data_IF_790791751217
#
_entry.id   IF_790791751217
#
_cell.length_a   1.000
_cell.length_b   1.000
_cell.length_c   1.000
_cell.angle_alpha   90.00
_cell.angle_beta   90.00
_cell.angle_gamma   90.00
#
_symmetry.space_group_name_H-M   'P 1'
#
loop_
_entity.id
_entity.type
_entity.pdbx_description
1 polymer ?
#
# COMPACT_ATOMS: atom_id res chain seq x y z
N UNK A 1 -63.38 17.00 2.60
CA UNK A 1 -62.25 16.52 2.54
C UNK A 1 -60.96 17.16 1.90
N UNK A 2 -61.14 16.96 0.76
CA UNK A 2 -59.74 17.72 0.11
C UNK A 2 -59.14 18.86 0.77
N UNK A 3 -60.08 20.16 1.46
CA UNK A 3 -59.39 21.02 1.92
C UNK A 3 -58.44 20.47 3.14
N UNK A 4 -59.23 19.76 4.11
CA UNK A 4 -58.49 19.77 5.29
C UNK A 4 -56.88 19.05 5.03
N UNK A 5 -56.96 17.78 3.75
CA UNK A 5 -55.77 17.38 3.42
C UNK A 5 -54.53 18.21 3.10
N UNK A 6 -55.05 19.33 2.14
CA UNK A 6 -54.43 20.29 1.63
C UNK A 6 -53.83 21.21 2.60
N UNK A 7 -54.58 21.96 3.87
CA UNK A 7 -54.31 22.47 4.81
C UNK A 7 -53.15 21.78 5.84
N UNK A 8 -53.41 20.16 6.12
CA UNK A 8 -51.96 19.47 6.78
C UNK A 8 -50.88 19.20 6.29
N UNK A 9 -50.87 19.23 4.28
CA UNK A 9 -49.75 19.09 4.08
C UNK A 9 -48.93 20.19 3.93
N UNK A 10 -49.71 21.37 3.69
CA UNK A 10 -48.82 22.95 3.56
C UNK A 10 -48.29 23.03 5.26
N UNK A 11 -48.78 23.18 6.23
CA UNK A 11 -48.46 22.82 7.72
C UNK A 11 -47.42 22.03 7.75
N UNK A 12 -47.41 20.73 7.45
CA UNK A 12 -45.91 19.58 7.16
C UNK A 12 -45.01 20.53 6.89
N UNK A 13 -45.43 21.01 5.30
CA UNK A 13 -44.24 21.65 4.83
C UNK A 13 -43.48 22.95 5.15
N UNK A 14 -44.78 23.70 5.74
CA UNK A 14 -43.93 24.94 6.76
C UNK A 14 -43.40 24.07 7.48
N UNK A 15 -43.69 23.22 8.98
CA UNK A 15 -43.08 23.02 10.11
C UNK A 15 -41.57 22.14 9.57
N UNK A 16 -41.71 21.32 8.56
CA UNK A 16 -40.30 20.70 7.79
C UNK A 16 -39.49 21.81 7.27
N UNK A 17 -39.83 22.72 6.85
CA UNK A 17 -39.15 24.19 6.36
C UNK A 17 -38.54 24.87 7.88
N UNK A 18 -39.03 25.00 8.71
CA UNK A 18 -38.77 25.92 10.15
C UNK A 18 -37.89 24.44 11.22
N UNK A 19 -38.41 23.32 10.68
CA UNK A 19 -37.05 22.41 11.49
C UNK A 19 -35.51 22.37 10.72
N UNK A 20 -36.01 22.69 8.89
CA UNK A 20 -34.59 22.35 8.46
C UNK A 20 -34.03 23.95 8.15
N UNK A 21 -34.40 24.98 8.77
CA UNK A 21 -33.91 26.44 8.81
C UNK A 21 -33.54 26.80 10.68
N UNK A 22 -34.02 25.56 11.22
CA UNK A 22 -32.98 25.58 12.45
C UNK A 22 -31.83 24.53 12.34
N UNK A 23 -31.06 24.82 11.42
CA UNK A 23 -29.81 24.39 11.86
C UNK A 23 -29.48 25.34 12.78
N UNK A 24 -28.47 24.78 13.96
CA UNK A 24 -28.27 25.66 15.03
C UNK A 24 -27.05 26.45 14.71
N UNK A 25 -27.21 27.49 15.04
CA UNK A 25 -27.13 29.08 14.86
C UNK A 25 -25.00 29.02 14.64
N UNK A 26 -24.16 27.98 14.90
CA UNK A 26 -22.90 28.01 14.55
C UNK A 26 -22.75 27.82 13.35
N UNK A 27 -23.38 27.90 12.22
CA UNK A 27 -23.00 27.59 11.07
C UNK A 27 -23.13 29.38 10.23
N UNK A 28 -23.39 30.21 11.15
CA UNK A 28 -23.42 31.32 10.78
C UNK A 28 -22.40 32.50 12.09
N UNK A 29 -21.45 31.70 12.30
CA UNK A 29 -20.67 32.43 13.14
C UNK A 29 -19.32 33.07 12.29
N UNK A 30 -19.06 33.81 11.54
CA UNK A 30 -18.18 33.67 10.78
C UNK A 30 -16.74 33.14 11.50
N UNK A 31 -16.16 32.38 10.65
CA UNK A 31 -14.88 31.46 11.33
C UNK A 31 -13.56 32.03 11.88
N UNK A 32 -13.79 32.17 13.39
CA UNK A 32 -12.46 33.00 14.38
C UNK A 32 -11.10 33.22 13.91
N UNK A 33 -11.10 34.31 13.15
CA UNK A 33 -10.15 34.98 12.94
C UNK A 33 -8.73 34.05 12.86
N UNK A 34 -8.78 33.76 13.92
CA UNK A 34 -7.26 33.36 14.85
C UNK A 34 -7.58 31.98 13.90
N UNK A 35 -8.77 30.67 14.12
CA UNK A 35 -8.65 29.75 13.44
C UNK A 35 -8.48 29.76 12.08
N UNK A 36 -8.80 31.08 10.89
CA UNK A 36 -8.63 31.40 10.15
C UNK A 36 -6.90 31.51 8.73
N UNK A 37 -6.58 32.03 10.21
CA UNK A 37 -4.91 32.70 10.11
C UNK A 37 -3.77 31.32 10.34
N UNK A 38 -4.51 30.09 11.34
CA UNK A 38 -3.81 29.13 11.80
C UNK A 38 -3.94 28.06 10.47
N UNK A 39 -5.07 28.24 9.85
CA UNK A 39 -5.43 27.27 9.10
C UNK A 39 -5.18 27.41 7.35
N UNK A 40 -4.55 29.03 7.33
CA UNK A 40 -3.77 29.61 6.14
C UNK A 40 -2.62 29.16 6.15
N UNK A 41 -1.80 30.11 7.64
CA UNK A 41 -0.03 29.14 7.91
C UNK A 41 -0.02 28.10 7.68
N UNK A 42 -0.62 26.98 8.24
CA UNK A 42 -0.73 25.29 7.73
C UNK A 42 -0.33 25.33 6.79
N UNK A 43 -1.39 25.77 5.79
CA UNK A 43 -1.13 25.73 4.20
C UNK A 43 -0.15 26.43 3.47
N UNK A 44 0.55 26.67 4.05
CA UNK A 44 1.78 27.93 3.33
C UNK A 44 3.02 27.05 4.54
N UNK A 45 3.14 26.02 5.27
CA UNK A 45 3.95 25.15 5.78
C UNK A 45 4.97 24.66 4.73
N UNK A 46 6.33 24.74 4.41
CA UNK A 46 7.23 24.50 3.42
C UNK A 46 7.23 23.04 3.62
N UNK A 47 6.65 22.35 4.42
CA UNK A 47 6.69 20.82 5.02
C UNK A 47 5.35 20.19 4.77
N UNK A 48 4.81 21.05 4.53
CA UNK A 48 2.84 20.63 4.01
C UNK A 48 2.47 20.74 2.86
N UNK A 49 3.58 21.58 1.97
CA UNK A 49 3.96 21.78 0.57
C UNK A 49 4.67 20.65 -0.15
N UNK A 50 5.04 20.04 0.41
CA UNK A 50 5.80 18.36 0.28
C UNK A 50 4.79 17.83 -1.06
N UNK A 51 5.38 17.78 -2.36
CA UNK A 51 4.89 17.71 -3.77
C UNK A 51 4.86 15.90 -3.54
N UNK A 52 3.46 15.38 -2.31
CA UNK A 52 3.19 14.12 -2.38
C UNK A 52 3.14 13.03 -3.45
N UNK A 53 2.50 13.99 -4.65
CA UNK A 53 2.84 13.44 -5.87
C UNK A 53 3.94 13.08 -6.76
N UNK A 54 5.26 13.17 -5.26
CA UNK A 54 6.33 11.99 -6.08
C UNK A 54 6.77 10.64 -5.51
N UNK A 55 5.85 10.84 -4.43
CA UNK A 55 5.67 9.43 -3.49
C UNK A 55 4.89 8.34 -4.27
N UNK A 56 3.91 8.72 -4.82
CA UNK A 56 2.98 7.73 -5.50
C UNK A 56 2.80 7.69 -6.64
N UNK A 57 3.88 6.17 -7.48
CA UNK A 57 3.37 6.05 -8.58
C UNK A 57 3.02 4.68 -9.29
N UNK A 58 2.73 4.36 -10.48
CA UNK A 58 2.19 3.37 -10.96
C UNK A 58 3.09 2.37 -11.63
N UNK A 59 3.22 0.89 -11.81
CA UNK A 59 4.22 -0.04 -12.62
C UNK A 59 3.97 0.58 -14.43
N UNK A 60 2.68 0.84 -14.79
CA UNK A 60 2.55 0.99 -16.13
C UNK A 60 3.49 2.46 -16.18
N UNK A 61 4.03 3.26 -15.51
CA UNK A 61 4.78 4.64 -16.08
C UNK A 61 6.40 4.28 -16.37
N UNK A 62 7.00 2.67 -15.83
CA UNK A 62 8.27 1.93 -16.23
C UNK A 62 8.12 1.71 -17.61
N UNK A 63 9.14 1.70 -18.22
CA UNK A 63 9.65 0.45 -19.30
C UNK A 63 9.24 -0.78 -18.58
N UNK A 64 9.23 -1.80 -19.63
CA UNK A 64 9.51 -3.22 -19.01
C UNK A 64 10.98 -3.32 -19.74
N UNK A 65 11.39 -4.55 -18.31
CA UNK A 65 12.98 -5.14 -18.69
C UNK A 65 13.15 -6.24 -18.17
N UNK A 66 14.12 -6.98 -18.61
CA UNK A 66 14.35 -8.51 -18.19
C UNK A 66 14.82 -8.57 -17.24
N UNK A 67 14.78 -9.05 -15.86
CA UNK A 67 15.30 -8.88 -14.39
C UNK A 67 15.45 -10.44 -13.73
N UNK A 68 15.61 -10.78 -12.89
CA UNK A 68 15.71 -11.90 -12.33
C UNK A 68 15.83 -12.80 -12.74
N UNK A 69 16.45 -13.89 -13.66
CA UNK A 69 16.36 -14.86 -14.68
C UNK A 69 15.30 -14.75 -15.87
N UNK A 70 15.02 -13.67 -16.07
CA UNK A 70 13.75 -13.66 -17.13
C UNK A 70 12.07 -13.28 -16.54
N UNK A 71 11.69 -12.63 -15.84
CA UNK A 71 10.57 -11.82 -15.09
C UNK A 71 11.10 -10.76 -16.41
N UNK A 72 9.73 -10.16 -16.56
CA UNK A 72 8.94 -8.39 -17.17
C UNK A 72 8.82 -8.01 -16.09
N UNK A 73 9.66 -7.04 -15.55
CA UNK A 73 9.94 -6.15 -14.46
C UNK A 73 9.19 -4.60 -14.75
N UNK A 74 8.88 -4.19 -13.59
CA UNK A 74 8.53 -2.54 -14.19
C UNK A 74 8.55 -2.56 -12.76
N UNK A 75 9.72 -1.00 -12.37
CA UNK A 75 9.71 -0.50 -11.12
C UNK A 75 8.52 0.39 -11.02
N UNK A 76 8.11 0.22 -9.65
CA UNK A 76 7.10 0.64 -9.09
C UNK A 76 7.99 2.22 -8.23
N UNK A 77 8.32 1.92 -7.15
CA UNK A 77 9.31 2.84 -6.57
C UNK A 77 10.71 2.28 -6.57
N UNK A 78 11.43 3.66 -6.53
CA UNK A 78 13.18 2.83 -6.70
C UNK A 78 13.78 3.61 -5.54
N UNK A 79 14.96 3.43 -5.69
CA UNK A 79 16.12 4.20 -4.37
C UNK A 79 16.45 5.77 -4.99
N UNK A 80 16.28 6.00 -3.47
CA UNK A 80 16.20 8.33 -3.63
C UNK A 80 16.31 8.25 -2.01
N UNK A 81 15.76 9.33 -2.04
CA UNK A 81 15.56 10.42 -0.83
C UNK A 81 14.42 10.49 -0.82
N UNK A 82 13.54 9.92 0.39
CA UNK A 82 12.20 10.24 1.16
C UNK A 82 12.11 11.14 1.98
N UNK A 83 13.16 11.73 1.85
CA UNK A 83 12.81 13.82 2.28
C UNK A 83 12.92 14.68 1.45
N UNK A 84 13.55 14.08 -0.01
CA UNK A 84 13.74 15.14 -0.91
C UNK A 84 13.80 14.49 -2.26
N UNK A 85 12.30 13.69 -2.86
CA UNK A 85 13.11 12.81 -3.97
C UNK A 85 13.28 13.97 -5.30
N UNK A 86 14.02 13.15 -5.58
CA UNK A 86 14.72 13.90 -7.04
C UNK A 86 13.97 13.65 -8.29
N UNK A 87 12.69 12.59 -8.39
CA UNK A 87 12.24 12.31 -9.41
C UNK A 87 10.71 12.03 -8.63
N UNK A 88 9.61 11.08 -9.81
CA UNK A 88 8.52 10.48 -9.49
C UNK A 88 8.97 9.28 -8.93
N UNK A 89 8.23 8.44 -7.44
CA UNK A 89 8.98 6.98 -7.74
C UNK A 89 9.82 6.65 -6.78
N UNK A 90 11.11 7.50 -6.43
CA UNK A 90 12.53 7.65 -6.32
C UNK A 90 12.66 7.92 -4.96
N UNK A 91 12.03 7.00 -3.70
CA UNK A 91 11.79 7.20 -2.52
C UNK A 91 12.21 6.44 -2.09
N UNK A 92 12.87 5.45 -2.26
CA UNK A 92 13.40 4.24 -1.22
C UNK A 92 15.00 4.55 -0.90
N UNK A 93 14.80 4.35 0.73
CA UNK A 93 16.27 4.61 1.68
C UNK A 93 17.00 3.33 2.05
N UNK A 94 15.93 2.21 2.48
CA UNK A 94 16.37 1.20 2.84
C UNK A 94 16.07 -0.47 2.11
N UNK A 95 14.90 -0.26 1.57
CA UNK A 95 14.34 -1.25 0.53
C UNK A 95 15.28 -1.03 -1.19
N UNK A 96 15.81 -2.13 -1.78
CA UNK A 96 16.62 -1.35 -3.15
C UNK A 96 15.17 -0.65 -4.30
N UNK A 97 14.20 -1.83 -4.61
CA UNK A 97 13.38 -2.29 -5.48
C UNK A 97 11.83 -2.40 -4.90
N UNK A 98 11.01 -1.78 -5.61
CA UNK A 98 9.70 -2.06 -5.44
C UNK A 98 8.93 -1.93 -6.38
N UNK A 99 8.44 -3.32 -7.30
CA UNK A 99 8.09 -3.63 -8.58
C UNK A 99 6.95 -4.88 -8.65
N UNK A 100 6.76 -4.45 -10.19
CA UNK A 100 5.89 -5.56 -10.65
C UNK A 100 6.45 -6.63 -11.28
N UNK A 101 6.61 -8.23 -11.49
CA UNK A 101 7.29 -8.91 -12.00
C UNK A 101 6.20 -9.64 -12.42
N UNK A 102 6.56 -9.98 -13.83
CA UNK A 102 5.46 -11.11 -14.71
C UNK A 102 6.35 -11.82 -14.92
N UNK A 103 5.52 -13.37 -15.44
CA UNK A 103 5.31 -14.10 -16.25
C UNK A 103 4.55 -14.32 -17.41
N UNK A 104 5.05 -14.50 -18.28
CA UNK A 104 3.99 -14.96 -20.12
C UNK A 104 2.86 -16.01 -19.24
N UNK A 105 2.08 -16.58 -20.40
CA UNK A 105 1.20 -17.78 -19.80
C UNK A 105 2.41 -18.90 -20.38
N UNK A 106 2.55 -19.83 -19.93
CA UNK A 106 2.96 -21.45 -20.50
C UNK A 106 4.57 -20.80 -20.15
N UNK A 107 5.39 -19.74 -19.70
CA UNK A 107 6.86 -19.24 -19.14
C UNK A 107 7.40 -20.03 -18.23
N UNK A 108 9.02 -19.42 -17.80
CA UNK A 108 9.42 -19.66 -16.76
C UNK A 108 10.30 -18.68 -16.65
N UNK A 109 11.00 -19.05 -15.57
CA UNK A 109 12.60 -18.07 -15.39
C UNK A 109 13.26 -19.03 -15.79
N UNK A 110 14.92 -18.93 -16.14
CA UNK A 110 15.97 -19.38 -15.85
C UNK A 110 16.76 -19.56 -14.19
N UNK A 111 17.10 -20.30 -14.14
CA UNK A 111 17.16 -20.11 -12.76
C UNK A 111 18.22 -19.09 -12.38
N UNK A 112 18.00 -18.42 -11.22
CA UNK A 112 18.55 -17.37 -10.80
C UNK A 112 19.46 -17.01 -9.34
N UNK A 113 20.16 -16.61 -9.31
CA UNK A 113 20.55 -16.15 -7.91
C UNK A 113 20.97 -15.03 -7.46
N UNK A 114 21.46 -14.45 -6.50
CA UNK A 114 21.53 -13.64 -5.91
C UNK A 114 22.73 -13.96 -4.30
N UNK A 115 23.75 -13.24 -4.19
CA UNK A 115 24.43 -13.58 -3.49
C UNK A 115 24.61 -12.39 -2.24
N UNK A 116 23.65 -11.12 -2.64
CA UNK A 116 23.68 -9.54 -1.92
C UNK A 116 22.28 -9.30 -1.96
N UNK A 117 21.51 -9.98 -2.67
CA UNK A 117 20.35 -9.67 -2.41
C UNK A 117 18.77 -11.06 -2.07
N UNK A 118 17.97 -10.68 -1.25
CA UNK A 118 16.67 -11.56 -1.03
C UNK A 118 15.35 -10.87 -1.43
N UNK A 119 14.48 -11.47 -1.85
CA UNK A 119 13.51 -11.17 -1.98
C UNK A 119 12.33 -11.49 -1.63
N UNK A 120 11.37 -10.45 -0.98
CA UNK A 120 9.89 -11.02 -1.09
C UNK A 120 8.99 -10.74 -2.37
N UNK A 121 8.16 -11.54 -2.92
CA UNK A 121 7.20 -11.77 -3.58
C UNK A 121 5.79 -12.31 -3.59
N UNK A 122 5.42 -11.04 -3.41
CA UNK A 122 3.59 -11.33 -3.35
C UNK A 122 2.37 -11.71 -4.72
N UNK A 123 2.26 -12.63 -5.09
CA UNK A 123 1.00 -13.08 -5.78
C UNK A 123 0.22 -11.88 -5.82
N UNK A 124 0.19 -11.01 -7.21
CA UNK A 124 -0.77 -10.17 -7.62
C UNK A 124 -2.23 -10.82 -8.14
N UNK A 125 -1.58 -11.53 -9.20
CA UNK A 125 -2.54 -12.16 -9.95
C UNK A 125 -2.18 -13.31 -10.91
N UNK A 126 -2.82 -14.41 -11.16
CA UNK A 126 -2.47 -15.67 -11.61
C UNK A 126 -1.89 -16.63 -10.28
N UNK A 127 -1.17 -17.59 -11.35
CA UNK A 127 -1.14 -19.38 -10.27
C UNK A 127 0.02 -19.56 -10.90
N UNK A 128 1.23 -19.96 -10.28
CA UNK A 128 2.23 -20.69 -9.97
C UNK A 128 3.60 -21.47 -9.75
N UNK A 129 4.35 -21.96 -9.78
CA UNK A 129 5.52 -22.75 -9.04
C UNK A 129 6.61 -22.14 -8.56
N UNK A 130 7.17 -22.41 -7.96
CA UNK A 130 8.51 -21.93 -7.63
C UNK A 130 9.63 -23.40 -7.03
N UNK A 131 10.55 -23.43 -7.54
CA UNK A 131 11.70 -23.87 -7.25
C UNK A 131 12.57 -23.06 -6.65
N UNK A 132 13.54 -23.43 -5.34
CA UNK A 132 14.39 -22.63 -4.70
C UNK A 132 14.92 -23.58 -3.67
N UNK A 133 16.17 -23.72 -3.55
CA UNK A 133 17.10 -24.73 -3.18
C UNK A 133 16.88 -25.78 -2.73
N UNK A 134 16.16 -26.65 -3.87
CA UNK A 134 15.74 -28.27 -3.66
C UNK A 134 14.27 -28.37 -3.05
N UNK A 135 13.67 -26.99 -2.85
CA UNK A 135 12.34 -27.31 -2.41
C UNK A 135 11.36 -26.72 -3.67
N UNK A 136 10.09 -26.95 -3.79
CA UNK A 136 9.03 -26.57 -4.70
C UNK A 136 8.02 -26.32 -4.08
N UNK A 137 7.02 -25.31 -4.68
CA UNK A 137 5.65 -24.93 -4.42
C UNK A 137 4.67 -24.61 -5.17
N UNK A 138 4.22 -25.10 -4.84
CA UNK A 138 2.70 -23.60 -5.78
C UNK A 138 2.24 -23.00 -4.99
N UNK A 139 2.12 -21.38 -5.86
CA UNK A 139 1.98 -20.33 -5.16
C UNK A 139 0.62 -19.56 -6.26
N UNK A 140 -0.53 -18.92 -5.77
CA UNK A 140 -1.45 -17.90 -6.29
C UNK A 140 -1.79 -16.67 -5.59
N UNK A 141 -2.61 -16.58 -6.11
CA UNK A 141 -3.21 -14.99 -5.25
C UNK A 141 -3.14 -15.21 -3.69
N UNK A 142 -2.92 -13.97 -2.95
CA UNK A 142 -2.72 -14.25 -1.93
C UNK A 142 -2.20 -15.06 -1.02
N UNK A 143 -0.75 -15.82 -2.04
CA UNK A 143 0.29 -16.23 -1.10
C UNK A 143 1.50 -15.34 -1.41
N UNK A 144 2.58 -15.45 -0.75
CA UNK A 144 4.14 -14.93 -0.93
C UNK A 144 5.12 -15.61 -0.47
N UNK A 145 6.46 -15.33 -1.45
CA UNK A 145 7.61 -16.19 -1.28
C UNK A 145 8.86 -15.28 -0.55
N UNK A 146 9.39 -15.75 0.19
CA UNK A 146 10.41 -15.32 0.61
C UNK A 146 11.85 -16.27 -0.22
N UNK A 147 12.69 -15.30 -0.58
CA UNK A 147 13.55 -16.02 -1.26
C UNK A 147 15.41 -15.15 -0.95
N UNK A 148 16.05 -15.97 -0.13
CA UNK A 148 16.90 -15.68 0.97
C UNK A 148 17.94 -15.62 -0.12
N UNK A 149 19.22 -14.61 0.44
CA UNK A 149 20.20 -14.53 -0.77
C UNK A 149 20.97 -15.67 -0.50
N UNK A 150 21.93 -16.28 -1.83
CA UNK A 150 22.54 -17.40 -1.80
C UNK A 150 21.90 -18.30 -2.31
N UNK A 151 20.29 -18.83 -2.48
CA UNK A 151 19.78 -19.39 -2.80
C UNK A 151 18.95 -19.33 -4.32
N UNK A 152 19.22 -20.43 -5.11
CA UNK A 152 19.18 -20.37 -6.68
C UNK A 152 17.62 -20.80 -7.08
N UNK A 153 16.70 -20.15 -7.49
CA UNK A 153 15.57 -20.06 -7.71
C UNK A 153 14.94 -19.91 -8.88
N UNK A 154 13.89 -20.55 -9.59
CA UNK A 154 12.79 -20.39 -10.86
C UNK A 154 11.48 -20.49 -10.48
N UNK A 155 10.79 -19.58 -11.46
CA UNK A 155 9.05 -19.68 -11.49
C UNK A 155 9.01 -20.18 -12.62
N UNK A 156 7.88 -21.01 -12.48
CA UNK A 156 7.38 -21.64 -13.78
C UNK A 156 5.53 -21.22 -13.98
N UNK A 157 5.18 -20.25 -15.05
CA UNK A 157 4.07 -20.22 -15.10
C UNK A 157 2.96 -20.83 -16.00
N UNK A 158 2.64 -22.20 -15.58
CA UNK A 158 1.58 -23.49 -15.88
C UNK A 158 0.30 -22.74 -16.68
N UNK A 159 0.26 -21.40 -16.51
CA UNK A 159 -1.15 -21.13 -16.96
C UNK A 159 -1.78 -20.46 -18.05
N UNK A 160 -2.72 -20.30 -19.06
CA UNK A 160 -2.70 -19.48 -20.03
C UNK A 160 -2.95 -18.12 -19.28
N UNK A 161 -2.70 -17.33 -18.76
CA UNK A 161 -2.80 -16.14 -17.66
C UNK A 161 -1.42 -15.63 -17.57
N UNK A 162 -1.72 -14.31 -17.50
CA UNK A 162 0.01 -14.03 -16.88
C UNK A 162 0.15 -14.42 -15.17
N UNK A 163 0.92 -14.86 -14.82
CA UNK A 163 1.36 -14.59 -13.30
C UNK A 163 2.46 -13.35 -13.07
N UNK A 164 1.63 -12.37 -12.02
CA UNK A 164 2.10 -11.27 -11.98
C UNK A 164 2.69 -11.72 -10.14
N UNK A 165 3.44 -10.50 -9.68
CA UNK A 165 3.86 -10.61 -8.57
C UNK A 165 4.49 -8.89 -8.16
N UNK A 166 4.10 -8.79 -7.10
CA UNK A 166 4.62 -7.20 -6.59
C UNK A 166 5.78 -8.25 -5.79
N UNK A 167 7.03 -7.48 -6.11
CA UNK A 167 8.67 -7.74 -6.18
C UNK A 167 9.06 -6.75 -5.00
N UNK A 168 9.68 -6.96 -3.92
CA UNK A 168 10.32 -6.17 -2.97
C UNK A 168 11.63 -6.83 -2.96
N UNK A 169 12.65 -5.90 -3.17
CA UNK A 169 13.99 -6.19 -3.21
C UNK A 169 15.12 -5.87 -1.80
N UNK A 170 15.78 -6.39 -1.41
CA UNK A 170 16.10 -6.21 0.10
C UNK A 170 17.81 -6.31 -0.28
N UNK A 171 18.40 -5.61 -0.36
CA UNK A 171 20.21 -5.68 -0.15
C UNK A 171 20.41 -6.03 1.38
N UNK A 172 21.28 -6.99 1.34
CA UNK A 172 21.45 -7.66 3.07
C UNK A 172 23.56 -7.02 3.15
N UNK A 173 23.58 -6.54 4.20
CA UNK A 173 24.91 -6.09 4.34
C UNK A 173 25.87 -7.14 4.59
N UNK A 174 27.23 -6.74 5.15
CA UNK A 174 28.05 -7.58 5.14
C UNK A 174 27.95 -8.10 6.42
N UNK A 175 28.07 -9.44 6.43
CA UNK A 175 27.83 -10.23 7.76
C UNK A 175 26.30 -10.60 8.44
N UNK A 176 25.35 -10.01 7.97
CA UNK A 176 23.94 -10.80 7.77
C UNK A 176 24.09 -12.00 7.35
N UNK A 177 23.90 -13.17 7.86
CA UNK A 177 23.69 -14.30 7.49
C UNK A 177 21.70 -14.79 7.44
N UNK A 178 21.32 -15.29 5.77
CA UNK A 178 20.71 -15.07 5.39
C UNK A 178 20.06 -16.97 5.90
N UNK A 179 18.36 -17.25 5.47
CA UNK A 179 17.97 -18.46 5.66
C UNK A 179 18.78 -19.25 4.65
N UNK A 180 18.51 -20.27 4.74
CA UNK A 180 19.31 -21.44 3.56
C UNK A 180 18.06 -22.32 3.00
N UNK A 181 16.85 -21.74 3.15
CA UNK A 181 15.44 -22.39 2.67
C UNK A 181 14.62 -20.81 2.09
N UNK A 182 13.58 -21.20 1.23
CA UNK A 182 12.60 -20.14 0.82
C UNK A 182 11.31 -20.69 1.86
N UNK A 183 10.99 -19.14 1.79
CA UNK A 183 9.70 -19.38 2.92
C UNK A 183 8.50 -19.14 1.45
N UNK A 184 7.35 -19.83 2.22
CA UNK A 184 6.25 -19.48 1.72
C UNK A 184 5.09 -19.10 2.61
N UNK A 185 4.44 -18.18 2.77
CA UNK A 185 3.26 -17.75 3.83
C UNK A 185 1.70 -17.27 2.87
N UNK A 186 1.06 -17.34 3.47
CA UNK A 186 0.00 -17.17 3.22
C UNK A 186 -0.95 -16.33 4.01
N UNK A 187 -1.55 -15.12 3.54
CA UNK A 187 -2.29 -13.98 4.13
C UNK A 187 -3.83 -14.77 4.50
N UNK A 188 -4.52 -15.55 4.35
CA UNK A 188 -5.34 -16.14 4.22
C UNK A 188 -5.65 -16.60 5.10
N UNK A 189 -4.84 -17.58 5.74
CA UNK A 189 -4.72 -18.18 6.75
C UNK A 189 -4.35 -17.97 8.10
N UNK A 190 -4.46 -16.33 8.38
CA UNK A 190 -3.96 -15.84 9.71
C UNK A 190 -5.47 -15.15 9.65
N UNK A 191 -6.17 -15.34 10.97
CA UNK A 191 -6.97 -14.39 11.33
C UNK A 191 -6.74 -13.05 11.59
N UNK A 192 -7.60 -12.18 11.46
CA UNK A 192 -7.44 -10.82 11.05
C UNK A 192 -7.34 -10.19 12.25
N UNK A 193 -6.84 -9.28 12.30
CA UNK A 193 -6.46 -7.78 13.38
C UNK A 193 -6.93 -6.92 12.70
N UNK A 194 -8.17 -6.41 13.88
CA UNK A 194 -9.24 -5.32 13.58
C UNK A 194 -9.30 -4.45 13.88
N UNK A 195 -9.82 -2.68 13.49
CA UNK A 195 -9.91 -2.04 14.84
C UNK A 195 -8.55 -1.25 14.54
N UNK A 196 -7.50 -1.36 13.82
CA UNK A 196 -5.82 -0.63 13.65
C UNK A 196 -6.43 0.60 12.69
N UNK A 197 -6.19 1.83 12.77
CA UNK A 197 -6.09 2.85 12.35
C UNK A 197 -8.04 2.94 12.08
N UNK A 198 -8.79 2.77 12.75
CA UNK A 198 -10.02 2.55 12.48
C UNK A 198 -10.50 1.24 12.14
N UNK A 199 -10.40 1.41 10.51
CA UNK A 199 -11.12 0.54 9.67
C UNK A 199 -10.04 -0.53 8.85
N UNK A 200 -8.68 -0.50 9.36
CA UNK A 200 -8.17 -1.52 8.80
C UNK A 200 -8.44 -2.94 9.52
N UNK A 201 -8.37 -4.13 8.58
CA UNK A 201 -8.58 -5.38 8.49
C UNK A 201 -7.16 -6.10 8.56
N UNK A 202 -6.06 -6.29 9.03
CA UNK A 202 -4.67 -6.68 8.84
C UNK A 202 -4.36 -8.11 9.16
N UNK A 203 -3.98 -8.69 8.16
CA UNK A 203 -3.40 -9.96 8.05
C UNK A 203 -1.60 -9.88 7.99
N UNK A 204 -0.99 -10.49 8.95
CA UNK A 204 0.12 -10.98 8.32
C UNK A 204 0.29 -12.18 7.48
N UNK A 205 1.29 -12.80 7.11
CA UNK A 205 1.39 -13.90 6.20
C UNK A 205 1.79 -14.93 7.20
N UNK A 206 1.07 -16.11 7.38
CA UNK A 206 1.31 -17.58 7.92
C UNK A 206 2.55 -18.03 6.96
N UNK A 207 3.71 -18.19 7.56
CA UNK A 207 4.87 -18.52 6.72
C UNK A 207 5.36 -20.05 7.23
N UNK A 208 5.30 -21.19 6.41
CA UNK A 208 6.00 -22.04 6.28
C UNK A 208 6.96 -22.22 7.17
N UNK A 209 7.80 -21.47 6.94
CA UNK A 209 9.16 -20.97 7.33
C UNK A 209 9.26 -19.83 7.85
N UNK A 210 9.39 -19.00 9.22
CA UNK A 210 9.54 -17.50 9.11
C UNK A 210 11.22 -17.13 8.70
N UNK A 211 10.53 -16.00 7.77
CA UNK A 211 11.56 -15.52 6.64
C UNK A 211 12.09 -14.28 7.68
N UNK A 212 13.44 -14.36 7.74
CA UNK A 212 14.85 -13.41 7.93
C UNK A 212 15.08 -12.77 7.17
N UNK A 213 14.50 -11.09 7.43
CA UNK A 213 14.68 -9.89 6.86
C UNK A 213 15.72 -9.25 7.60
N UNK A 214 17.01 -8.34 6.21
CA UNK A 214 17.99 -7.43 6.74
C UNK A 214 18.03 -6.30 7.42
N UNK A 215 16.87 -6.08 6.89
CA UNK A 215 16.00 -4.95 7.55
C UNK A 215 14.68 -5.23 8.51
N UNK A 216 14.51 -3.95 9.49
CA UNK A 216 13.79 -5.04 10.45
C UNK A 216 11.88 -4.32 9.70
N UNK A 217 11.57 -5.21 8.31
CA UNK A 217 10.83 -4.93 7.89
C UNK A 217 9.35 -5.91 8.18
N UNK A 218 7.76 -5.43 7.91
CA UNK A 218 7.25 -6.42 8.21
C UNK A 218 6.39 -6.46 7.00
N UNK A 219 5.54 -7.30 6.58
CA UNK A 219 4.11 -7.54 5.46
C UNK A 219 3.09 -7.98 5.96
N UNK A 220 2.21 -7.66 5.53
CA UNK A 220 0.64 -7.93 5.93
C UNK A 220 0.00 -7.50 4.32
N UNK A 221 -1.56 -8.26 4.92
CA UNK A 221 -2.39 -7.71 3.52
C UNK A 221 -3.46 -6.95 4.54
N UNK A 222 -3.59 -5.79 4.07
CA UNK A 222 -4.57 -5.05 4.98
C UNK A 222 -5.79 -4.54 3.94
N UNK A 223 -7.14 -4.74 4.34
CA UNK A 223 -8.39 -4.18 3.76
C UNK A 223 -9.03 -3.51 4.32
N UNK A 224 -10.15 -2.80 3.93
CA UNK A 224 -11.05 -1.76 4.70
C UNK A 224 -12.38 -2.28 3.75
N UNK A 225 -13.13 -2.12 4.71
CA UNK A 225 -14.48 -2.74 4.39
C UNK A 225 -15.03 -1.49 3.29
N UNK A 226 -15.91 -1.86 2.73
CA UNK A 226 -16.54 -1.15 1.75
C UNK A 226 -17.73 0.75 2.50
N UNK A 227 -17.44 1.06 1.82
CA UNK A 227 -17.74 2.49 2.47
C UNK A 227 -17.65 2.85 3.84
N UNK A 228 -16.12 2.46 4.45
CA UNK A 228 -15.22 2.79 5.71
C UNK A 228 -13.75 3.52 5.10
N UNK A 229 -13.39 4.10 6.42
CA UNK A 229 -12.26 5.54 6.40
C UNK A 229 -11.38 4.59 7.09
N UNK A 230 -10.00 4.89 6.51
CA UNK A 230 -8.81 4.51 7.60
C UNK A 230 -8.62 6.06 8.30
N UNK A 231 -8.14 5.82 9.44
CA UNK A 231 -7.90 7.03 10.29
C UNK A 231 -6.67 7.81 9.57
N UNK A 232 -6.47 9.04 9.32
CA UNK A 232 -5.20 10.09 8.93
C UNK A 232 -4.20 9.90 9.82
N UNK A 233 -2.65 9.54 9.82
CA UNK A 233 -1.79 9.51 10.30
C UNK A 233 -0.71 10.41 9.83
N UNK A 234 0.75 9.86 10.74
CA UNK A 234 1.61 10.24 10.18
C UNK A 234 3.02 9.84 10.83
N UNK A 235 3.78 9.59 9.32
CA UNK A 235 5.10 9.03 10.14
C UNK A 235 6.68 9.49 10.31
N UNK A 236 7.24 9.23 11.21
CA UNK A 236 8.66 9.89 11.50
C UNK A 236 9.67 9.14 11.04
N UNK A 237 10.85 10.15 11.17
CA UNK A 237 12.43 9.49 10.55
C UNK A 237 12.50 8.55 11.06
N UNK A 238 13.06 7.04 10.09
CA UNK A 238 13.72 6.29 9.96
C UNK A 238 12.40 4.72 10.13
N UNK A 239 11.06 5.43 9.51
CA UNK A 239 10.10 4.81 9.03
C UNK A 239 10.23 4.74 7.58
N UNK A 240 10.15 3.64 6.67
CA UNK A 240 9.85 3.45 5.01
C UNK A 240 8.88 2.63 4.80
N UNK A 241 7.77 3.30 5.03
CA UNK A 241 6.03 2.52 5.05
C UNK A 241 5.42 2.83 3.50
N UNK A 242 5.49 1.94 3.02
CA UNK A 242 4.61 1.69 1.50
C UNK A 242 3.35 0.76 1.54
N UNK A 243 2.28 1.34 0.79
CA UNK A 243 1.19 1.04 0.41
C UNK A 243 1.04 0.68 -0.83
N UNK A 244 0.52 -0.71 -1.41
CA UNK A 244 0.39 -0.94 -2.46
C UNK A 244 -1.34 -1.68 -2.81
N UNK A 245 -1.88 -1.03 -3.71
CA UNK A 245 -3.33 -1.15 -3.83
C UNK A 245 -3.27 -2.27 -4.72
N UNK A 246 -3.53 -3.70 -4.18
CA UNK A 246 -4.03 -5.25 -5.04
C UNK A 246 -5.18 -5.04 -5.99
N UNK A 247 -6.63 -4.99 -4.93
CA UNK A 247 -7.88 -5.14 -5.32
C UNK A 247 -8.09 -3.68 -5.24
N UNK A 248 -9.69 -3.60 -5.93
CA UNK A 248 -10.32 -2.31 -5.28
C UNK A 248 -9.98 -1.15 -6.06
N UNK A 249 -10.30 -0.13 -5.26
CA UNK A 249 -10.04 1.59 -5.57
C UNK A 249 -10.41 1.76 -3.96
N UNK A 250 -9.48 3.18 -4.04
CA UNK A 250 -9.42 3.84 -2.75
C UNK A 250 -9.45 5.80 -3.63
N UNK A 251 -9.82 6.43 -2.34
CA UNK A 251 -9.43 7.58 -2.34
C UNK A 251 -8.48 7.96 -1.00
N UNK A 252 -7.12 8.14 -1.37
CA UNK A 252 -5.97 8.40 -0.81
C UNK A 252 -5.84 9.62 -0.43
N UNK A 253 -5.99 9.91 0.88
CA UNK A 253 -5.23 11.22 2.00
C UNK A 253 -4.49 10.98 1.65
N UNK A 254 -3.70 12.54 0.99
CA UNK A 254 -2.22 12.59 0.99
C UNK A 254 -1.60 13.33 1.20
N UNK A 255 -1.08 14.30 2.19
CA UNK A 255 -1.00 15.49 2.57
C UNK A 255 -2.13 16.37 2.33
N UNK A 256 -1.98 17.52 1.55
CA UNK A 256 -3.56 18.25 1.13
C UNK A 256 -3.59 18.05 0.08
N UNK A 257 -3.74 16.68 -0.67
CA UNK A 257 -4.36 16.23 -2.08
C UNK A 257 -5.21 14.86 -1.49
N UNK A 258 -6.07 15.22 -2.24
CA UNK A 258 -6.56 13.54 -2.93
C UNK A 258 -6.27 12.54 -4.23
N UNK A 259 -5.61 11.35 -3.97
CA UNK A 259 -5.23 10.40 -5.21
C UNK A 259 -6.66 9.61 -5.47
N UNK A 260 -6.75 9.23 -6.35
CA UNK A 260 -7.61 8.16 -6.89
C UNK A 260 -6.80 7.04 -7.20
N UNK A 261 -6.71 6.05 -6.47
CA UNK A 261 -5.55 4.53 -6.31
C UNK A 261 -6.51 3.69 -6.92
N UNK A 262 -5.27 2.93 -7.70
CA UNK A 262 -5.79 1.75 -8.16
C UNK A 262 -4.92 0.88 -8.59
N UNK A 263 -5.09 -0.61 -7.99
CA UNK A 263 -4.59 -2.05 -8.55
C UNK A 263 -2.98 -1.61 -9.03
N UNK A 264 -1.93 -2.03 -8.60
CA UNK A 264 -0.85 -1.77 -8.89
C UNK A 264 0.11 -0.60 -8.65
N UNK A 265 -0.62 0.42 -8.26
CA UNK A 265 0.02 1.87 -7.48
C UNK A 265 0.04 1.32 -6.21
N UNK A 266 1.35 2.06 -6.27
CA UNK A 266 2.41 2.13 -4.72
C UNK A 266 2.52 3.98 -4.15
N UNK A 267 2.33 3.85 -2.93
CA UNK A 267 3.06 5.13 -2.70
C UNK A 267 3.84 4.74 -1.20
N UNK A 268 5.14 5.70 -1.02
CA UNK A 268 5.70 5.74 0.37
C UNK A 268 5.55 7.00 0.88
N UNK A 269 5.14 6.61 2.34
CA UNK A 269 4.75 7.82 3.13
C UNK A 269 6.19 8.92 3.43
N UNK A 270 6.02 9.97 3.06
CA UNK A 270 7.50 10.45 3.88
C UNK A 270 7.46 10.86 5.25
N UNK A 271 8.44 10.47 5.91
CA UNK A 271 9.00 9.90 7.00
C UNK A 271 9.53 11.30 7.78
N UNK A 272 8.54 12.37 7.26
CA UNK A 272 8.84 13.70 7.91
C UNK A 272 8.06 14.47 9.01
N UNK A 273 6.90 13.04 9.40
CA UNK A 273 6.11 14.07 11.03
C UNK A 273 5.07 15.00 10.44
N UNK A 274 4.98 15.07 9.06
CA UNK A 274 3.54 15.99 8.69
C UNK A 274 2.92 15.87 7.43
N UNK A 275 3.12 14.80 6.83
CA UNK A 275 2.44 14.42 5.83
C UNK A 275 1.13 13.52 6.37
N UNK A 276 0.49 13.84 6.41
CA UNK A 276 -0.72 12.96 6.86
C UNK A 276 -0.95 11.99 6.06
N UNK A 277 -1.29 10.84 5.93
CA UNK A 277 -2.02 9.90 5.20
C UNK A 277 -3.12 8.85 5.56
N UNK A 278 -3.95 8.44 4.53
CA UNK A 278 -5.41 7.49 5.41
C UNK A 278 -6.16 7.56 3.65
N UNK A 279 -6.76 6.30 3.98
CA UNK A 279 -7.71 5.89 2.47
C UNK A 279 -8.95 6.02 3.03
N UNK A 280 -10.24 6.11 2.11
CA UNK A 280 -11.17 5.98 2.11
C UNK A 280 -12.02 5.06 0.76
N UNK A 281 -12.17 3.97 1.46
CA UNK A 281 -13.39 2.72 0.24
C UNK A 281 -14.19 3.64 -0.21
N UNK A 282 -14.50 4.51 -0.72
CA UNK A 282 -15.66 4.82 -1.51
C UNK A 282 -16.46 3.82 -2.44
N UNK A 283 -16.37 2.71 -2.41
CA UNK A 283 -17.02 1.45 -3.01
C UNK A 283 -17.92 0.88 -2.19
N UNK A 284 -18.50 -0.01 -3.34
CA UNK A 284 -19.74 -0.96 -2.47
C UNK A 284 -18.99 -2.35 -2.23
N UNK A 285 -17.70 -2.64 -2.61
CA UNK A 285 -16.67 -3.59 -2.65
C UNK A 285 -15.70 -3.37 -1.60
N UNK A 286 -14.87 -4.43 -0.61
CA UNK A 286 -13.91 -4.28 0.05
C UNK A 286 -12.81 -4.07 -0.87
N UNK A 287 -11.26 -2.93 -0.51
CA UNK A 287 -10.41 -3.26 -1.25
C UNK A 287 -9.34 -3.12 0.13
N UNK A 288 -8.01 -3.71 -1.25
CA UNK A 288 -6.79 -4.40 0.10
C UNK A 288 -5.48 -3.87 -0.88
N UNK A 289 -4.86 -4.02 0.35
CA UNK A 289 -3.39 -3.50 -0.66
C UNK A 289 -2.58 -4.37 0.23
N UNK A 290 -1.54 -4.48 -0.55
CA UNK A 290 0.10 -4.66 0.25
C UNK A 290 0.62 -3.87 1.24
N UNK A 291 0.77 -4.06 2.66
CA UNK A 291 1.72 -2.98 3.60
C UNK A 291 2.84 -3.56 3.41
N UNK A 292 4.06 -2.62 3.44
CA UNK A 292 5.37 -2.91 4.25
C UNK A 292 5.86 -1.70 4.87
N UNK A 293 6.03 -2.05 5.77
CA UNK A 293 6.60 -1.15 7.05
C UNK A 293 8.06 -1.93 7.38
N UNK A 294 8.95 -0.80 7.30
CA UNK A 294 10.20 -0.95 8.08
C UNK A 294 10.44 0.17 8.95
N UNK A 295 11.04 -0.07 10.20
CA UNK A 295 11.43 0.51 11.03
C UNK A 295 12.90 0.51 11.61
N UNK A 296 13.00 1.65 11.67
CA UNK A 296 14.96 1.97 12.01
C UNK A 296 14.81 2.99 13.06
N UNK A 297 13.65 3.33 13.63
CA UNK A 297 13.78 4.38 14.29
C UNK A 297 14.14 3.83 15.93
N UNK A 298 14.08 2.39 15.81
CA UNK A 298 14.63 1.95 17.85
C UNK A 298 16.00 1.69 17.16
N UNK A 299 16.62 1.97 16.19
CA UNK A 299 18.27 1.58 16.36
C UNK A 299 18.79 2.99 16.45
N UNK A 300 18.58 3.83 17.76
CA UNK A 300 19.06 5.44 17.68
C UNK A 300 19.17 4.45 19.47
#
# INVERSE_FOLDING_TARGET
>A
MKRIVLIVAGLALVALALVLGQVPGKLTEEPDPSFAEDAVSNHRHPDVDTDVGLYINHWRNSLPYEGHGGFIERDILTPGDPLRPPKKGAVLKYIKAYKRAALEPLTGTQAFKSDKEQLFLCVFSGEGRVEAGGQKAAVEKGMAVFLPAGVSFRFFNPANAYLELIMVAEEISAGFVPNTKMSVGDYREVVPSVGMHWAHIGRGFKWDTPPKFANPVGFAAVSIDKFDIAQPHVHGPGCEEIWCQLEGTSLLIFGNRLFYQEPGEAFLIPPNRKVPHGSVNHTDEPMLWLYMGNRHDHLK
#
